data_IF_797062153070
#
_entry.id   IF_797062153070
#
_cell.length_a   1.000
_cell.length_b   1.000
_cell.length_c   1.000
_cell.angle_alpha   90.00
_cell.angle_beta   90.00
_cell.angle_gamma   90.00
#
_symmetry.space_group_name_H-M   'P 1'
#
loop_
_entity.id
_entity.type
_entity.pdbx_description
1 polymer ?
#
# COMPACT_ATOMS: atom_id res chain seq x y z
N UNK A 1 -29.95 -8.70 9.12
CA UNK A 1 -29.10 -6.89 8.64
C UNK A 1 -27.91 -7.76 8.72
N UNK A 2 -26.87 -7.14 8.42
CA UNK A 2 -25.01 -7.41 8.60
C UNK A 2 -24.69 -7.30 9.84
N UNK A 3 -23.90 -7.34 10.55
CA UNK A 3 -23.48 -7.37 12.01
C UNK A 3 -22.42 -6.30 11.15
N UNK A 4 -21.63 -5.39 12.51
CA UNK A 4 -20.49 -4.29 12.09
C UNK A 4 -19.26 -5.53 11.83
N UNK A 5 -19.29 -6.81 13.05
CA UNK A 5 -18.07 -7.37 12.43
C UNK A 5 -18.23 -8.20 11.33
N UNK A 6 -19.03 -8.57 10.82
CA UNK A 6 -19.14 -8.78 8.65
C UNK A 6 -18.61 -8.34 8.19
N UNK A 7 -19.53 -6.61 8.48
CA UNK A 7 -18.88 -5.45 7.25
C UNK A 7 -17.12 -5.34 7.69
N UNK A 8 -16.97 -5.14 8.52
CA UNK A 8 -15.36 -5.04 9.10
C UNK A 8 -14.54 -6.16 8.29
N UNK A 9 -14.87 -7.14 8.27
CA UNK A 9 -14.51 -8.15 7.89
C UNK A 9 -14.21 -8.22 6.46
N UNK A 10 -15.17 -8.06 5.79
CA UNK A 10 -15.27 -7.95 3.98
C UNK A 10 -14.83 -6.58 3.79
N UNK A 11 -14.62 -5.74 4.76
CA UNK A 11 -13.43 -4.35 4.51
C UNK A 11 -12.30 -4.52 4.30
N UNK A 12 -11.99 -5.52 5.56
CA UNK A 12 -10.65 -6.39 5.52
C UNK A 12 -10.27 -6.90 4.44
N UNK A 13 -11.07 -7.64 3.73
CA UNK A 13 -11.01 -8.54 2.63
C UNK A 13 -10.82 -8.07 1.19
N UNK A 14 -11.27 -6.88 1.24
CA UNK A 14 -11.24 -5.63 0.06
C UNK A 14 -9.96 -5.01 0.09
N UNK A 15 -9.49 -4.31 1.28
CA UNK A 15 -8.42 -3.64 1.84
C UNK A 15 -7.12 -4.95 1.41
N UNK A 16 -7.03 -5.62 1.68
CA UNK A 16 -5.87 -7.26 1.19
C UNK A 16 -6.14 -7.06 -0.21
N UNK A 17 -7.26 -7.61 -0.96
CA UNK A 17 -7.28 -7.43 -2.53
C UNK A 17 -6.39 -6.39 -3.11
N UNK A 18 -6.48 -5.40 -2.62
CA UNK A 18 -5.89 -3.98 -3.27
C UNK A 18 -4.56 -3.59 -2.67
N UNK A 19 -3.88 -4.50 -1.46
CA UNK A 19 -2.53 -4.01 -1.48
C UNK A 19 -1.80 -4.99 -2.14
N UNK A 20 -2.55 -6.32 -2.17
CA UNK A 20 -2.37 -7.03 -3.15
C UNK A 20 -1.74 -6.74 -4.86
N UNK A 21 -2.61 -6.09 -4.67
CA UNK A 21 -2.91 -5.63 -6.64
C UNK A 21 -1.80 -4.71 -6.77
N UNK A 22 -1.55 -3.72 -5.52
CA UNK A 22 -0.43 -3.03 -5.58
C UNK A 22 1.05 -3.23 -5.50
N UNK A 23 1.17 -4.21 -4.71
CA UNK A 23 2.23 -4.55 -4.72
C UNK A 23 2.79 -5.52 -5.93
N UNK A 24 1.52 -6.22 -6.40
CA UNK A 24 2.22 -7.08 -7.42
C UNK A 24 2.94 -5.98 -9.10
N UNK A 25 2.74 -4.75 -9.04
CA UNK A 25 3.05 -3.55 -9.57
C UNK A 25 2.31 -3.53 -10.73
N UNK A 26 2.16 -2.54 -11.44
CA UNK A 26 1.86 -1.83 -12.93
C UNK A 26 0.35 -0.70 -12.68
N UNK A 27 0.40 -0.01 -13.75
CA UNK A 27 -0.70 0.67 -14.45
C UNK A 27 -1.95 -0.41 -14.58
N UNK A 28 -2.73 -0.60 -13.48
CA UNK A 28 -4.03 -1.37 -13.99
C UNK A 28 -5.20 -0.91 -13.68
N UNK A 29 -5.74 -0.36 -14.16
CA UNK A 29 -7.38 -0.24 -14.29
C UNK A 29 -7.98 -0.98 -13.09
N UNK A 30 -7.75 -2.45 -13.20
CA UNK A 30 -8.09 -2.61 -11.68
C UNK A 30 -8.01 -2.53 -10.50
N UNK A 31 -6.22 -1.69 -10.14
CA UNK A 31 -6.14 -0.93 -8.97
C UNK A 31 -6.95 0.04 -8.63
N UNK A 32 -7.29 1.18 -9.99
CA UNK A 32 -8.24 2.11 -9.46
C UNK A 32 -9.51 1.79 -8.90
N UNK A 33 -10.43 0.48 -9.89
CA UNK A 33 -11.58 0.27 -9.10
C UNK A 33 -11.69 0.03 -7.85
N UNK A 34 -10.08 -0.90 -7.51
CA UNK A 34 -10.64 -1.56 -6.50
C UNK A 34 -10.64 -0.73 -5.51
N UNK A 35 -9.58 -0.06 -5.63
CA UNK A 35 -9.44 1.99 -4.69
C UNK A 35 -11.23 2.17 -4.47
N UNK A 36 -11.46 2.55 -5.68
CA UNK A 36 -13.02 3.31 -5.34
C UNK A 36 -14.31 2.71 -4.87
N UNK A 37 -13.89 0.75 -4.90
CA UNK A 37 -14.99 0.63 -4.20
C UNK A 37 -14.40 -0.08 -2.48
N UNK A 38 -13.26 -0.06 -2.48
CA UNK A 38 -12.48 0.25 -1.08
C UNK A 38 -12.90 2.06 -0.38
N UNK A 39 -12.90 2.68 -0.86
CA UNK A 39 -13.18 4.41 -0.70
C UNK A 39 -14.64 4.10 -0.63
N UNK A 40 -15.55 4.12 -1.01
CA UNK A 40 -16.77 4.02 -1.41
C UNK A 40 -17.16 3.26 0.12
N UNK A 41 -17.21 2.34 0.86
CA UNK A 41 -17.47 1.53 1.08
C UNK A 41 -17.16 1.89 2.80
N UNK A 42 -15.71 2.03 3.13
CA UNK A 42 -15.20 3.31 4.35
C UNK A 42 -16.46 4.10 4.31
N UNK A 43 -16.73 4.89 2.86
CA UNK A 43 -17.78 6.12 3.19
C UNK A 43 -18.50 5.34 3.89
N UNK A 44 -19.90 4.60 3.19
CA UNK A 44 -20.82 4.70 3.38
C UNK A 44 -21.15 3.93 5.75
N UNK A 45 -20.02 3.11 5.76
CA UNK A 45 -19.47 2.86 7.07
C UNK A 45 -19.55 3.70 7.82
N UNK A 46 -18.56 5.03 7.53
CA UNK A 46 -18.44 6.59 8.74
C UNK A 46 -19.80 7.00 8.23
N UNK A 47 -20.75 7.38 7.25
CA UNK A 47 -21.73 8.26 7.24
C UNK A 47 -23.19 7.07 8.01
N UNK A 48 -23.11 5.78 8.00
CA UNK A 48 -23.97 5.31 8.65
C UNK A 48 -23.36 5.26 9.66
N UNK A 49 -22.51 5.42 10.80
CA UNK A 49 -22.27 5.42 12.13
C UNK A 49 -21.74 4.01 12.43
N UNK A 50 -21.46 2.96 11.23
CA UNK A 50 -21.36 1.86 11.34
C UNK A 50 -19.44 1.52 12.03
N UNK A 51 -19.27 2.15 11.77
CA UNK A 51 -17.74 2.35 12.26
C UNK A 51 -17.10 3.81 12.34
N UNK A 52 -16.07 4.28 13.33
CA UNK A 52 -15.38 5.53 13.25
C UNK A 52 -14.51 5.31 12.53
N UNK A 53 -14.07 6.94 12.20
CA UNK A 53 -12.80 6.38 11.80
C UNK A 53 -11.57 6.08 12.56
N UNK A 54 -11.22 5.91 13.82
CA UNK A 54 -9.98 5.65 14.06
C UNK A 54 -10.30 3.60 14.14
N UNK A 55 -11.13 3.08 13.91
CA UNK A 55 -11.87 1.91 13.70
C UNK A 55 -10.81 1.62 12.08
N UNK A 56 -11.55 2.42 11.11
CA UNK A 56 -11.03 2.42 9.80
C UNK A 56 -9.48 2.49 10.09
N UNK A 57 -8.84 3.22 10.51
CA UNK A 57 -7.39 3.73 10.33
C UNK A 57 -6.92 2.73 10.65
N UNK A 58 -7.47 1.97 11.94
CA UNK A 58 -6.75 0.79 12.53
C UNK A 58 -6.52 -0.22 11.83
N UNK A 59 -7.86 -1.00 11.24
CA UNK A 59 -8.30 -1.92 10.12
C UNK A 59 -7.44 -1.50 9.29
N UNK A 60 -7.21 -0.35 8.65
CA UNK A 60 -6.08 -0.44 7.36
C UNK A 60 -4.45 -0.21 7.82
N UNK A 61 -4.35 -0.12 9.00
CA UNK A 61 -3.07 0.36 9.14
C UNK A 61 -2.43 -1.32 9.13
N UNK A 62 -3.11 -2.17 9.98
CA UNK A 62 -3.38 -3.72 10.19
C UNK A 62 -2.80 -4.50 8.53
N UNK A 63 -4.17 -4.16 7.58
CA UNK A 63 -3.64 -5.02 6.64
C UNK A 63 -2.32 -3.91 5.59
N UNK A 64 -2.43 -3.01 5.49
CA UNK A 64 -1.13 -2.68 4.99
C UNK A 64 0.31 -2.48 5.49
N UNK A 65 0.41 -2.54 7.06
CA UNK A 65 1.23 -3.66 8.03
C UNK A 65 1.61 -5.48 7.37
N UNK A 66 0.32 -5.97 7.32
CA UNK A 66 0.63 -7.80 6.29
C UNK A 66 1.19 -7.50 5.48
N UNK A 67 0.32 -6.27 4.42
CA UNK A 67 0.97 -6.66 2.68
C UNK A 67 2.42 -5.82 2.28
N UNK A 68 2.64 -5.27 3.40
CA UNK A 68 3.81 -4.01 2.89
C UNK A 68 4.98 -4.20 3.99
N UNK A 69 4.75 -4.75 4.98
CA UNK A 69 5.80 -4.83 6.27
C UNK A 69 5.16 -3.47 7.16
N UNK A 70 6.35 -3.33 8.05
CA UNK A 70 6.30 -1.77 8.91
C UNK A 70 6.32 -0.71 7.80
N UNK A 71 6.06 0.20 8.77
CA UNK A 71 5.84 1.53 7.89
C UNK A 71 7.37 1.94 7.56
N UNK A 72 8.23 1.30 9.01
CA UNK A 72 9.20 1.44 9.02
C UNK A 72 10.38 0.66 8.77
N UNK A 73 11.46 0.31 8.60
CA UNK A 73 12.00 -0.89 8.06
C UNK A 73 13.61 -0.61 8.49
N UNK A 74 14.42 -1.00 9.57
CA UNK A 74 16.06 -0.63 8.95
C UNK A 74 16.47 -1.19 7.79
N UNK A 75 17.31 -0.49 7.15
CA UNK A 75 18.25 -0.77 6.14
C UNK A 75 19.56 -0.67 6.43
N UNK A 76 20.43 -2.17 6.94
CA UNK A 76 21.81 -2.13 7.05
C UNK A 76 22.04 -1.96 5.45
N UNK A 77 23.02 -0.62 5.53
CA UNK A 77 23.91 -0.50 4.74
C UNK A 77 25.20 -1.33 4.58
N UNK A 78 25.26 -2.64 3.98
CA UNK A 78 26.48 -3.48 4.26
C UNK A 78 26.80 -3.29 2.70
N UNK A 79 27.87 -2.82 2.64
CA UNK A 79 28.51 -2.96 1.11
C UNK A 79 28.37 -1.83 0.37
N UNK A 80 28.98 -0.68 0.54
CA UNK A 80 28.78 0.71 -0.53
C UNK A 80 30.11 0.10 -1.26
N UNK A 81 30.49 -0.73 -2.27
CA UNK A 81 31.32 -0.69 -3.36
C UNK A 81 31.15 0.31 -3.77
N UNK A 82 32.13 1.07 -3.77
CA UNK A 82 32.45 2.90 -4.26
C UNK A 82 32.32 2.75 -5.81
N UNK A 83 30.95 2.87 -6.06
CA UNK A 83 30.84 3.55 -7.75
C UNK A 83 32.18 3.94 -8.39
N UNK A 84 32.68 2.76 -9.56
CA UNK A 84 33.96 3.37 -9.89
C UNK A 84 33.87 4.73 -10.35
N UNK A 85 34.60 5.79 -9.58
CA UNK A 85 34.93 7.01 -10.71
C UNK A 85 36.18 6.75 -11.41
N UNK A 86 36.02 6.28 -12.56
CA UNK A 86 36.73 6.55 -13.63
C UNK A 86 36.03 7.52 -14.28
N UNK A 87 36.64 9.11 -14.69
CA UNK A 87 36.73 9.83 -15.75
C UNK A 87 36.90 9.71 -16.87
N UNK A 88 35.68 9.12 -18.30
CA UNK A 88 35.69 8.46 -19.30
C UNK A 88 36.82 10.29 -20.13
N UNK A 89 38.17 10.58 -19.79
CA UNK A 89 38.80 11.44 -20.76
C UNK A 89 38.52 10.92 -22.55
N UNK A 90 37.42 11.35 -23.12
CA UNK A 90 37.61 11.25 -24.63
C UNK A 90 38.70 12.74 -25.03
N UNK A 91 39.68 12.28 -25.33
CA UNK A 91 40.71 12.92 -26.12
C UNK A 91 40.33 12.64 -27.96
N UNK A 92 40.19 13.81 -28.47
CA UNK A 92 39.65 13.76 -29.75
C UNK A 92 40.82 14.59 -30.62
N UNK A 93 41.39 13.90 -31.08
CA UNK A 93 43.10 14.83 -32.03
C UNK A 93 42.47 14.53 -33.05
N UNK A 94 41.74 15.81 -34.08
CA UNK A 94 42.23 15.95 -34.96
C UNK A 94 42.48 17.48 -35.65
#
# INVERSE_FOLDING_TARGET
MRSKSEMLAELGGLLREMFEARAAGGLNPRIARTQGQVDGYMRALLDQGTATRQELLTLVSEERTRASGPATREIDVLDDEPASAEPVVRVVAA
#
